data_IF_691567151497
#
_entry.id   IF_691567151497
#
_cell.length_a   1.000
_cell.length_b   1.000
_cell.length_c   1.000
_cell.angle_alpha   90.00
_cell.angle_beta   90.00
_cell.angle_gamma   90.00
#
_symmetry.space_group_name_H-M   'P 1'
#
loop_
_entity.id
_entity.type
_entity.pdbx_description
1 polymer ?
#
# COMPACT_ATOMS: atom_id res chain seq x y z
N UNK A 1 16.95 -7.20 -31.90
CA UNK A 1 16.28 -5.82 -31.93
C UNK A 1 14.86 -5.65 -31.12
N UNK A 2 14.28 -6.49 -30.75
CA UNK A 2 12.59 -6.33 -30.09
C UNK A 2 12.84 -6.60 -28.43
N UNK A 3 13.72 -7.61 -28.36
CA UNK A 3 14.02 -7.17 -26.59
C UNK A 3 14.97 -6.61 -26.10
N UNK A 4 15.60 -5.73 -26.70
CA UNK A 4 16.63 -4.34 -26.83
C UNK A 4 15.49 -3.23 -26.62
N UNK A 5 14.49 -3.00 -27.07
CA UNK A 5 13.10 -1.94 -27.13
C UNK A 5 12.68 -2.42 -26.34
N UNK A 6 12.07 -3.52 -25.53
CA UNK A 6 11.11 -3.92 -24.40
C UNK A 6 12.30 -3.81 -23.35
N UNK A 7 13.10 -3.86 -23.68
CA UNK A 7 14.93 -3.69 -22.29
C UNK A 7 14.56 -1.91 -22.31
N UNK A 8 14.85 -1.03 -23.18
CA UNK A 8 14.71 0.21 -22.76
C UNK A 8 13.43 0.70 -22.45
N UNK A 9 12.47 0.48 -22.95
CA UNK A 9 10.92 1.06 -22.80
C UNK A 9 10.52 0.90 -21.19
N UNK A 10 11.21 -0.69 -21.01
CA UNK A 10 10.79 -1.02 -19.24
C UNK A 10 11.29 -0.88 -17.85
N UNK A 11 12.67 -0.15 -18.63
CA UNK A 11 13.93 0.30 -18.06
C UNK A 11 13.99 1.47 -17.55
N UNK A 12 13.56 2.43 -18.54
CA UNK A 12 13.78 4.14 -18.91
C UNK A 12 12.42 5.10 -19.08
N UNK A 13 11.60 4.58 -19.94
CA UNK A 13 10.68 5.39 -20.11
C UNK A 13 9.22 4.88 -19.23
N UNK A 14 9.10 3.95 -19.25
CA UNK A 14 7.74 3.65 -18.04
C UNK A 14 8.08 4.06 -16.93
N UNK A 15 9.32 3.38 -16.12
CA UNK A 15 9.67 4.23 -14.95
C UNK A 15 9.59 5.95 -14.43
N UNK A 16 9.93 6.55 -15.66
CA UNK A 16 9.47 8.21 -15.57
C UNK A 16 8.03 8.51 -16.08
N UNK A 17 7.06 7.56 -16.63
CA UNK A 17 5.68 7.88 -16.54
C UNK A 17 5.29 7.56 -15.29
N UNK A 18 5.43 6.52 -15.07
CA UNK A 18 5.11 6.00 -13.76
C UNK A 18 5.80 7.43 -12.77
N UNK A 19 6.67 7.81 -12.53
CA UNK A 19 7.02 8.69 -11.44
C UNK A 19 6.16 9.90 -11.64
N UNK A 20 5.78 10.63 -12.99
CA UNK A 20 5.37 11.87 -13.13
C UNK A 20 3.65 11.30 -12.88
N UNK A 21 3.16 10.27 -13.31
CA UNK A 21 1.63 9.84 -12.63
C UNK A 21 1.62 9.96 -11.21
N UNK A 22 2.43 8.90 -10.91
CA UNK A 22 2.28 9.07 -8.82
C UNK A 22 2.32 10.42 -8.40
N UNK A 23 3.52 11.11 -8.58
CA UNK A 23 3.47 11.92 -8.23
C UNK A 23 2.40 13.09 -8.50
N UNK A 24 1.94 13.23 -10.09
CA UNK A 24 0.82 14.19 -9.60
C UNK A 24 -0.61 13.52 -9.31
N UNK A 25 -0.66 12.43 -9.31
CA UNK A 25 -1.65 12.11 -7.76
C UNK A 25 -1.57 11.83 -6.76
N UNK A 26 -0.39 11.97 -6.24
CA UNK A 26 -0.20 12.66 -4.82
C UNK A 26 -0.30 13.87 -4.36
N UNK A 27 -0.18 14.83 -5.60
CA UNK A 27 -0.46 15.74 -5.44
C UNK A 27 -1.53 16.42 -5.51
N UNK A 28 -2.45 16.22 -6.09
CA UNK A 28 -3.79 16.08 -6.44
C UNK A 28 -4.70 15.83 -4.62
N UNK A 29 -4.04 14.67 -4.60
CA UNK A 29 -4.61 13.94 -3.17
C UNK A 29 -4.04 14.70 -2.12
N UNK A 30 -3.02 15.19 -1.83
CA UNK A 30 -2.40 16.12 -0.72
C UNK A 30 -3.44 17.64 -1.53
N UNK A 31 -3.63 18.13 -2.21
CA UNK A 31 -4.00 19.37 -2.29
C UNK A 31 -5.88 18.74 -1.32
N UNK A 32 -6.73 17.96 -1.92
CA UNK A 32 -7.69 17.61 -1.44
C UNK A 32 -7.80 17.24 0.46
N UNK A 33 -6.78 16.72 1.06
CA UNK A 33 -6.24 17.00 2.37
C UNK A 33 -6.23 18.08 2.84
N UNK A 34 -5.49 18.97 2.29
CA UNK A 34 -5.26 20.50 2.41
C UNK A 34 -6.34 21.58 2.47
N UNK A 35 -7.54 21.04 1.27
CA UNK A 35 -8.81 21.56 1.03
C UNK A 35 -9.69 21.48 2.71
N UNK A 36 -9.60 19.79 3.08
CA UNK A 36 -10.57 19.23 4.06
C UNK A 36 -9.90 19.88 5.70
N UNK A 37 -8.32 19.98 5.34
CA UNK A 37 -8.46 20.58 6.76
C UNK A 37 -8.43 21.80 7.11
N UNK A 38 -8.52 22.37 5.98
CA UNK A 38 -8.94 24.63 5.90
C UNK A 38 -10.47 24.42 5.98
N UNK A 39 -11.47 23.65 5.34
CA UNK A 39 -12.70 24.07 4.91
C UNK A 39 -13.71 23.46 6.14
N UNK A 40 -13.37 22.38 6.87
CA UNK A 40 -14.40 21.12 7.58
C UNK A 40 -14.55 22.17 8.81
N UNK A 41 -15.93 22.16 8.89
CA UNK A 41 -16.11 23.32 10.33
C UNK A 41 -16.91 22.05 11.36
N UNK A 42 -16.67 20.77 10.70
CA UNK A 42 -17.21 19.43 11.97
C UNK A 42 -15.96 19.43 13.21
N UNK A 43 -15.32 20.70 12.81
CA UNK A 43 -14.09 20.32 14.19
C UNK A 43 -14.75 21.15 15.58
N UNK A 44 -15.99 21.78 15.44
CA UNK A 44 -16.72 22.76 16.70
C UNK A 44 -16.66 22.02 18.21
N UNK A 45 -16.67 20.34 17.97
CA UNK A 45 -17.06 19.30 18.79
C UNK A 45 -15.93 18.40 18.81
N UNK A 46 -14.56 18.31 18.44
CA UNK A 46 -13.23 17.42 18.78
C UNK A 46 -12.88 17.83 20.37
N UNK A 47 -12.46 16.75 20.95
CA UNK A 47 -11.91 16.76 21.86
C UNK A 47 -10.90 17.20 21.76
N UNK A 48 -10.19 18.39 22.45
CA UNK A 48 -9.08 18.92 22.96
C UNK A 48 -8.22 18.31 23.53
N UNK A 49 -6.55 18.51 23.34
CA UNK A 49 -5.69 17.86 24.02
C UNK A 49 -5.08 19.27 24.63
N UNK A 50 -4.96 19.15 26.06
CA UNK A 50 -3.75 20.04 26.78
C UNK A 50 -2.66 19.89 26.69
N UNK A 51 -2.05 20.91 26.12
CA UNK A 51 -0.22 20.55 26.24
C UNK A 51 0.56 20.84 24.74
N UNK A 52 1.95 21.14 24.52
CA UNK A 52 2.69 20.49 23.21
C UNK A 52 1.77 20.19 21.96
N UNK A 53 2.00 19.85 20.90
CA UNK A 53 1.85 19.83 19.64
C UNK A 53 2.30 18.64 19.28
N UNK A 54 3.75 17.48 20.12
CA UNK A 54 3.78 16.73 20.29
C UNK A 54 2.95 15.44 20.93
N UNK A 55 2.62 15.91 21.88
CA UNK A 55 1.15 15.58 22.96
C UNK A 55 -0.07 15.00 22.31
N UNK A 56 -0.48 16.13 21.34
CA UNK A 56 -1.67 16.15 20.78
C UNK A 56 -1.75 15.09 20.02
N UNK A 57 -0.64 15.05 18.83
CA UNK A 57 -0.25 13.93 17.78
C UNK A 57 -0.05 12.93 18.66
N UNK A 58 0.48 12.25 19.58
CA UNK A 58 0.74 10.84 20.35
C UNK A 58 -0.74 10.58 21.08
N UNK A 59 -1.55 11.84 21.44
CA UNK A 59 -3.00 11.49 22.10
C UNK A 59 -3.61 10.93 20.99
N UNK A 60 -3.65 11.80 19.77
CA UNK A 60 -4.47 11.73 19.10
C UNK A 60 -3.98 9.68 18.34
N UNK A 61 -2.64 9.95 18.20
CA UNK A 61 -2.68 7.80 17.66
C UNK A 61 -3.03 6.77 18.81
N UNK A 62 -2.60 7.53 20.22
CA UNK A 62 -3.03 6.45 20.80
C UNK A 62 -4.28 6.05 21.48
N UNK A 63 -5.30 7.48 21.99
CA UNK A 63 -6.23 7.15 22.23
C UNK A 63 -7.16 7.52 21.47
N UNK A 64 -7.43 8.04 20.54
CA UNK A 64 -8.38 8.24 19.16
C UNK A 64 -8.31 7.44 18.23
N UNK A 65 -7.23 6.87 17.80
CA UNK A 65 -6.94 5.56 17.18
C UNK A 65 -6.26 4.54 17.22
N UNK A 66 -5.85 4.08 18.73
CA UNK A 66 -6.05 2.57 19.17
C UNK A 66 -6.86 2.29 18.88
N UNK A 67 -7.45 1.10 18.23
CA UNK A 67 -8.67 0.30 17.68
C UNK A 67 -8.69 -0.39 19.60
N UNK A 68 -10.32 0.29 19.91
CA UNK A 68 -10.63 -0.56 20.97
C UNK A 68 -11.07 -2.10 20.68
N UNK A 69 -10.16 -2.51 20.87
CA UNK A 69 -10.32 -3.97 20.39
C UNK A 69 -11.53 -4.19 19.12
N UNK A 70 -10.86 -4.11 18.08
CA UNK A 70 -12.42 -3.49 17.14
C UNK A 70 -13.26 -4.35 16.91
N UNK A 71 -14.89 -3.51 16.60
CA UNK A 71 -15.49 -4.02 16.22
C UNK A 71 -15.47 -5.25 15.04
N UNK A 72 -14.51 -4.76 14.56
CA UNK A 72 -14.12 -5.63 12.73
C UNK A 72 -13.78 -6.76 13.30
N UNK A 73 -12.81 -7.24 14.45
CA UNK A 73 -11.98 -8.74 15.44
C UNK A 73 -13.39 -8.79 16.10
N UNK A 74 -14.45 -8.44 16.64
CA UNK A 74 -15.53 -8.70 17.30
C UNK A 74 -16.51 -9.67 16.17
N UNK A 75 -16.81 -8.54 15.45
CA UNK A 75 -17.74 -9.36 14.40
C UNK A 75 -17.24 -10.61 13.16
N UNK A 76 -15.99 -10.68 12.96
CA UNK A 76 -15.10 -11.72 12.02
C UNK A 76 -13.63 -11.66 12.19
N UNK A 77 -13.44 -12.28 13.42
CA UNK A 77 -11.88 -12.26 13.97
C UNK A 77 -11.16 -13.11 12.44
N UNK A 78 -11.56 -14.17 12.21
CA UNK A 78 -10.72 -14.97 10.93
C UNK A 78 -10.21 -13.92 10.19
N UNK A 79 -10.84 -13.06 9.68
CA UNK A 79 -10.77 -12.49 8.31
C UNK A 79 -10.13 -11.22 8.45
N UNK A 80 -9.85 -11.03 10.23
CA UNK A 80 -9.33 -9.53 10.88
C UNK A 80 -7.64 -10.38 10.86
N UNK A 81 -7.32 -11.43 11.45
CA UNK A 81 -6.52 -12.21 11.28
C UNK A 81 -5.89 -12.04 10.20
N UNK A 82 -6.28 -12.83 8.73
CA UNK A 82 -5.80 -12.78 6.99
C UNK A 82 -5.67 -11.57 7.20
N UNK A 83 -6.44 -10.60 7.18
CA UNK A 83 -6.24 -8.97 6.60
C UNK A 83 -5.23 -8.20 6.97
N UNK A 84 -4.95 -8.57 8.51
CA UNK A 84 -3.69 -7.79 9.51
C UNK A 84 -1.95 -8.94 8.89
N UNK A 85 -2.11 -10.47 8.53
CA UNK A 85 -1.21 -10.67 7.71
C UNK A 85 -1.26 -10.68 6.48
N UNK A 86 -2.22 -10.32 6.05
CA UNK A 86 -1.66 -10.21 4.69
C UNK A 86 -0.93 -8.91 4.27
N UNK A 87 -1.40 -8.01 5.22
CA UNK A 87 -0.45 -6.69 5.32
C UNK A 87 0.94 -6.66 5.90
N UNK A 88 1.30 -7.75 6.79
CA UNK A 88 2.52 -8.09 7.27
C UNK A 88 3.19 -8.40 6.46
N UNK A 89 2.56 -9.46 5.52
CA UNK A 89 3.33 -10.28 4.69
C UNK A 89 3.58 -9.00 3.53
N UNK A 90 2.71 -8.24 2.97
CA UNK A 90 3.13 -7.51 1.78
C UNK A 90 4.27 -7.08 2.27
N UNK A 91 4.06 -6.13 3.62
CA UNK A 91 5.20 -5.09 3.78
C UNK A 91 6.90 -6.07 3.92
N UNK A 92 6.46 -7.25 4.27
CA UNK A 92 7.94 -8.28 4.55
C UNK A 92 8.09 -8.66 2.94
N UNK A 93 7.33 -8.33 1.84
CA UNK A 93 7.55 -8.87 0.20
C UNK A 93 7.78 -7.67 -0.40
N UNK A 94 8.15 -6.57 -0.06
CA UNK A 94 8.78 -5.34 -0.33
C UNK A 94 9.98 -5.45 0.31
N UNK A 95 10.57 -6.01 1.58
CA UNK A 95 11.79 -6.04 2.11
C UNK A 95 12.45 -6.79 1.53
N UNK A 96 12.03 -7.97 0.44
CA UNK A 96 13.27 -8.65 -0.09
C UNK A 96 14.31 -8.29 -0.81
N UNK A 97 14.89 -8.92 -1.28
CA UNK A 97 16.31 -8.10 -1.48
C UNK A 97 16.32 -7.70 -2.96
N UNK A 98 15.24 -8.16 -3.72
CA UNK A 98 15.68 -7.35 -5.51
C UNK A 98 13.87 -6.22 -5.43
N UNK A 99 13.64 -6.12 -4.29
CA UNK A 99 12.62 -4.81 -4.63
C UNK A 99 13.98 -3.94 -3.53
N UNK A 100 14.26 -4.01 -2.55
CA UNK A 100 15.13 -3.32 -1.75
C UNK A 100 16.62 -2.76 -2.94
N UNK A 101 17.40 -3.55 -3.83
CA UNK A 101 18.23 -3.41 -4.96
C UNK A 101 17.44 -2.56 -5.76
N UNK A 102 16.10 -2.65 -6.38
CA UNK A 102 15.30 -1.84 -7.20
C UNK A 102 15.25 -0.24 -6.67
N UNK A 103 14.93 -0.04 -5.20
CA UNK A 103 14.64 0.79 -4.81
C UNK A 103 16.26 1.88 -4.37
N UNK A 104 16.95 1.18 -3.87
CA UNK A 104 18.43 1.37 -3.66
C UNK A 104 19.04 1.72 -5.33
N UNK A 105 18.59 1.40 -6.34
CA UNK A 105 19.02 1.51 -7.44
C UNK A 105 18.87 2.66 -8.21
N UNK A 106 17.77 3.19 -7.49
CA UNK A 106 16.80 4.72 -7.86
C UNK A 106 18.01 5.98 -7.05
N UNK A 107 18.12 5.50 -5.30
CA UNK A 107 18.58 6.04 -4.40
C UNK A 107 20.19 5.90 -4.61
N UNK A 108 20.88 5.40 -4.76
CA UNK A 108 22.09 5.00 -4.78
C UNK A 108 22.99 5.97 -5.65
N UNK A 109 22.51 6.77 -6.76
CA UNK A 109 22.88 7.73 -7.58
C UNK A 109 23.37 9.14 -6.43
N UNK A 110 23.07 9.10 -4.95
CA UNK A 110 23.13 10.07 -4.08
C UNK A 110 23.55 9.70 -2.87
N UNK A 111 23.16 8.59 -2.16
CA UNK A 111 23.43 7.92 -1.13
C UNK A 111 24.06 6.56 -1.19
N UNK A 112 25.07 6.07 -0.52
CA UNK A 112 25.67 4.48 -0.39
C UNK A 112 25.10 4.15 1.31
N UNK A 113 23.71 3.43 1.17
CA UNK A 113 23.29 2.80 2.03
C UNK A 113 23.67 1.51 2.05
N UNK A 114 24.76 1.20 3.28
CA UNK A 114 25.04 0.11 3.54
C UNK A 114 23.13 -0.62 4.26
N UNK A 115 22.67 -1.87 3.04
CA UNK A 115 21.93 -3.10 3.53
C UNK A 115 22.07 -4.01 4.82
N UNK A 116 21.19 -3.79 5.81
CA UNK A 116 21.63 -4.34 7.22
C UNK A 116 20.36 -5.60 7.75
N UNK A 117 19.41 -5.47 6.57
CA UNK A 117 18.17 -6.78 6.42
C UNK A 117 17.52 -6.67 4.99
N UNK A 118 17.42 -7.98 4.72
CA UNK A 118 16.88 -8.28 3.87
C UNK A 118 15.73 -9.73 4.34
N UNK A 119 15.11 -9.98 3.40
CA UNK A 119 14.53 -11.72 3.41
C UNK A 119 15.22 -12.19 2.69
N UNK A 120 15.26 -13.55 2.61
CA UNK A 120 15.74 -14.44 2.17
C UNK A 120 15.37 -15.17 0.96
N UNK A 121 15.71 -15.83 -0.10
CA UNK A 121 15.19 -16.22 -1.36
C UNK A 121 14.07 -17.37 -0.94
N UNK A 122 14.50 -18.11 -0.06
CA UNK A 122 13.72 -19.57 0.17
C UNK A 122 11.98 -19.17 0.90
N UNK A 123 12.23 -17.54 1.35
CA UNK A 123 10.89 -17.33 2.38
C UNK A 123 10.50 -16.52 1.43
N UNK A 124 10.89 -16.13 0.17
CA UNK A 124 10.13 -15.13 -0.73
C UNK A 124 8.90 -16.00 -1.29
N UNK A 125 9.14 -17.00 -2.03
CA UNK A 125 8.35 -18.11 -2.41
C UNK A 125 7.21 -18.23 -1.05
N UNK A 126 7.22 -18.89 0.17
CA UNK A 126 6.29 -18.98 0.93
C UNK A 126 5.15 -18.11 0.68
N UNK A 127 6.27 -16.49 1.21
CA UNK A 127 5.46 -15.48 1.35
C UNK A 127 4.56 -15.02 0.55
N UNK A 128 5.10 -14.99 -0.50
CA UNK A 128 4.16 -14.85 -1.62
C UNK A 128 2.83 -15.52 -2.06
N UNK A 129 2.95 -17.09 -1.76
CA UNK A 129 2.04 -18.03 -1.68
C UNK A 129 0.88 -17.63 -0.78
N UNK A 130 1.11 -17.31 0.36
CA UNK A 130 0.49 -17.00 1.83
C UNK A 130 -0.22 -15.74 1.28
N UNK A 131 0.89 -14.40 0.63
CA UNK A 131 0.04 -13.21 0.54
C UNK A 131 -1.38 -13.68 -0.55
N UNK A 132 -0.62 -14.25 -1.36
CA UNK A 132 -1.51 -14.39 -3.12
C UNK A 132 -3.15 -15.42 -2.00
N UNK A 133 -2.89 -16.29 -1.23
CA UNK A 133 -4.42 -16.76 -0.46
C UNK A 133 -5.02 -15.60 0.21
N UNK A 134 -4.11 -15.19 1.27
CA UNK A 134 -4.77 -14.14 1.57
C UNK A 134 -5.57 -13.22 0.86
N UNK A 135 -4.96 -12.89 0.21
CA UNK A 135 -5.66 -11.66 -0.84
C UNK A 135 -6.60 -12.32 -1.79
N UNK A 136 -6.71 -13.58 -2.37
CA UNK A 136 -7.99 -14.22 -2.79
C UNK A 136 -9.09 -14.20 -1.84
N UNK A 137 -8.78 -14.75 -0.66
CA UNK A 137 -9.43 -15.16 0.47
C UNK A 137 -10.31 -13.80 0.67
N UNK A 138 -9.38 -12.49 1.22
CA UNK A 138 -10.10 -11.23 0.97
C UNK A 138 -11.28 -10.87 0.14
N UNK A 139 -10.52 -11.19 -1.06
CA UNK A 139 -11.70 -11.04 -2.34
C UNK A 139 -12.65 -11.52 -2.35
N UNK A 140 -12.58 -12.92 -2.04
CA UNK A 140 -13.76 -13.56 -2.27
C UNK A 140 -14.28 -13.28 -0.93
N UNK A 141 -14.53 -12.52 -0.17
CA UNK A 141 -15.21 -12.55 0.67
C UNK A 141 -15.89 -11.06 0.56
N UNK A 142 -15.33 -10.11 -0.06
CA UNK A 142 -15.92 -9.26 -0.71
C UNK A 142 -16.61 -8.82 -1.74
N UNK A 143 -16.62 -10.18 -2.72
CA UNK A 143 -17.86 -10.53 -3.66
C UNK A 143 -18.93 -10.87 -2.79
N UNK A 144 -18.36 -11.66 -1.94
CA UNK A 144 -19.67 -12.88 -1.45
C UNK A 144 -20.91 -11.83 -0.99
N UNK A 145 -20.36 -10.66 0.22
CA UNK A 145 -20.64 -10.03 0.88
C UNK A 145 -21.33 -8.97 -0.16
N UNK A 146 -20.91 -8.80 -1.08
CA UNK A 146 -21.48 -7.54 -2.00
C UNK A 146 -22.68 -8.59 -2.18
N UNK A 147 -22.44 -9.20 -3.26
CA UNK A 147 -23.51 -10.22 -3.49
C UNK A 147 -24.90 -10.22 -2.85
N UNK A 148 -24.12 -10.78 -1.38
CA UNK A 148 -25.89 -11.12 -0.54
C UNK A 148 -26.00 -9.62 -0.11
N UNK A 149 -25.81 -8.50 -0.53
CA UNK A 149 -26.21 -7.08 0.56
C UNK A 149 -25.87 -7.05 1.54
N UNK A 150 -24.48 -7.44 2.52
CA UNK A 150 -23.61 -7.20 3.53
C UNK A 150 -22.98 -6.11 4.07
N UNK A 151 -23.08 -6.06 4.84
CA UNK A 151 -21.94 -4.80 5.57
C UNK A 151 -20.91 -3.98 4.63
N UNK A 152 -19.74 -5.22 4.40
CA UNK A 152 -18.97 -4.71 2.97
C UNK A 152 -19.66 -4.15 1.95
N UNK A 153 -21.17 -4.02 1.32
CA UNK A 153 -21.34 -3.60 0.21
C UNK A 153 -21.74 -1.95 0.32
N UNK A 154 -22.00 -2.05 1.60
CA UNK A 154 -21.71 -0.81 1.81
C UNK A 154 -21.25 0.30 1.68
N UNK A 155 -19.89 -0.21 2.08
CA UNK A 155 -18.07 0.45 2.58
C UNK A 155 -17.16 0.31 1.40
N UNK A 156 -18.14 -0.54 -0.02
CA UNK A 156 -17.07 -1.20 -0.84
C UNK A 156 -17.29 -0.02 -2.16
N UNK A 157 -15.96 0.26 -2.56
CA UNK A 157 -16.33 1.08 -3.87
C UNK A 157 -15.73 0.29 -4.88
N UNK A 158 -16.13 1.11 -6.56
CA UNK A 158 -15.21 0.25 -7.63
C UNK A 158 -14.02 0.10 -7.81
N UNK A 159 -13.33 1.06 -6.97
CA UNK A 159 -12.03 1.12 -6.64
C UNK A 159 -11.29 -0.04 -5.89
N UNK A 160 -12.38 -0.79 -5.09
CA UNK A 160 -11.53 -1.75 -4.56
C UNK A 160 -12.17 -3.18 -5.34
N UNK A 161 -12.57 -3.04 -6.37
CA UNK A 161 -12.88 -4.26 -7.46
C UNK A 161 -12.01 -3.85 -8.37
N UNK A 162 -11.17 -3.02 -8.57
CA UNK A 162 -9.78 -3.45 -9.56
C UNK A 162 -8.79 -3.26 -8.61
N UNK A 163 -8.84 -2.04 -7.43
CA UNK A 163 -7.48 -2.44 -7.31
C UNK A 163 -7.09 -4.02 -6.39
N UNK A 164 -8.11 -4.63 -5.51
CA UNK A 164 -7.30 -6.03 -5.34
C UNK A 164 -7.14 -7.20 -6.49
N UNK A 165 -8.00 -7.15 -7.46
CA UNK A 165 -7.59 -7.72 -8.91
C UNK A 165 -5.99 -7.16 -8.95
N UNK A 166 -5.74 -5.79 -9.08
CA UNK A 166 -4.54 -5.46 -9.55
C UNK A 166 -3.47 -6.36 -8.67
N UNK A 167 -3.52 -5.63 -7.01
CA UNK A 167 -2.83 -6.78 -6.52
C UNK A 167 -2.24 -8.13 -6.57
N UNK A 168 -3.43 -8.62 -6.62
CA UNK A 168 -3.79 -10.17 -6.81
C UNK A 168 -2.87 -10.40 -8.22
N UNK A 169 -2.64 -10.06 -9.57
CA UNK A 169 -2.07 -9.78 -10.13
C UNK A 169 -0.15 -9.14 -10.17
N UNK A 170 -0.33 -8.43 -9.40
CA UNK A 170 1.07 -7.99 -9.13
C UNK A 170 1.79 -9.32 -8.17
N UNK A 171 0.91 -9.77 -7.17
CA UNK A 171 1.56 -11.27 -6.49
C UNK A 171 2.04 -12.06 -7.14
N UNK A 172 0.88 -12.59 -8.47
CA UNK A 172 1.31 -13.75 -9.19
C UNK A 172 2.34 -13.49 -10.19
N UNK A 173 2.61 -12.60 -10.60
CA UNK A 173 3.26 -12.30 -11.54
C UNK A 173 4.71 -11.95 -10.74
N UNK A 174 5.05 -11.54 -9.50
CA UNK A 174 6.01 -11.39 -8.29
C UNK A 174 6.74 -13.02 -7.98
N UNK A 175 5.02 -13.55 -7.92
CA UNK A 175 6.01 -15.23 -7.50
C UNK A 175 6.44 -16.08 -8.47
N UNK A 176 5.62 -15.79 -9.86
CA UNK A 176 6.20 -16.67 -11.46
C UNK A 176 7.26 -15.80 -11.24
N UNK A 177 7.83 -14.65 -11.32
CA UNK A 177 8.96 -13.92 -11.76
C UNK A 177 10.36 -14.54 -10.75
N UNK A 178 9.95 -14.78 -9.47
CA UNK A 178 10.89 -15.79 -8.23
C UNK A 178 10.86 -16.72 -8.73
N UNK A 179 10.31 -17.91 -9.50
CA UNK A 179 10.65 -18.90 -10.02
C UNK A 179 10.60 -19.49 -11.25
N UNK A 180 10.96 -18.39 -12.01
CA UNK A 180 11.60 -18.01 -13.36
C UNK A 180 12.65 -18.58 -13.91
N UNK A 181 13.80 -18.55 -13.03
CA UNK A 181 14.87 -18.71 -13.07
C UNK A 181 14.89 -20.58 -12.91
N UNK A 182 14.12 -21.09 -12.54
CA UNK A 182 14.13 -22.19 -12.12
C UNK A 182 13.02 -23.61 -12.75
N UNK A 183 11.55 -22.56 -13.31
CA UNK A 183 10.72 -22.93 -14.04
C UNK A 183 10.68 -22.97 -15.37
N UNK A 184 11.28 -21.73 -15.68
CA UNK A 184 11.02 -20.85 -17.06
C UNK A 184 12.43 -20.27 -17.70
N UNK A 185 13.55 -20.46 -17.43
CA UNK A 185 14.60 -20.20 -18.32
C UNK A 185 14.79 -19.39 -19.31
N UNK A 186 14.39 -19.90 -20.45
CA UNK A 186 14.05 -19.33 -21.84
C UNK A 186 12.99 -18.10 -21.52
N UNK A 187 12.43 -18.13 -20.76
CA UNK A 187 10.99 -17.38 -20.59
C UNK A 187 11.35 -16.37 -19.68
N UNK A 188 12.57 -15.94 -18.93
CA UNK A 188 12.71 -15.44 -17.89
C UNK A 188 12.66 -13.96 -17.73
N UNK A 189 13.42 -13.53 -19.18
CA UNK A 189 13.16 -12.15 -19.24
C UNK A 189 11.97 -11.81 -19.70
N UNK A 190 10.64 -12.11 -20.39
CA UNK A 190 9.45 -11.72 -20.71
C UNK A 190 8.83 -11.88 -19.47
N UNK A 191 8.76 -12.90 -18.32
CA UNK A 191 8.37 -12.92 -17.30
C UNK A 191 8.83 -11.61 -16.22
N UNK A 192 9.61 -11.73 -16.11
CA UNK A 192 10.43 -10.51 -15.47
C UNK A 192 9.99 -8.98 -16.06
N UNK A 193 9.65 -8.63 -16.99
CA UNK A 193 9.20 -7.60 -18.22
C UNK A 193 7.73 -7.53 -17.93
N UNK A 194 7.09 -8.49 -18.19
CA UNK A 194 5.58 -8.49 -17.61
C UNK A 194 5.64 -8.11 -16.21
N UNK A 195 5.86 -8.96 -15.48
CA UNK A 195 6.24 -8.15 -13.57
C UNK A 195 6.38 -6.94 -13.52
N UNK A 196 7.23 -6.15 -14.01
CA UNK A 196 7.68 -4.85 -14.28
C UNK A 196 6.88 -3.82 -14.57
N UNK A 197 6.54 -4.12 -15.79
CA UNK A 197 5.21 -3.52 -16.77
C UNK A 197 4.11 -3.63 -15.52
N UNK A 198 3.52 -4.61 -14.94
CA UNK A 198 2.23 -4.91 -14.27
C UNK A 198 2.52 -4.09 -12.76
N UNK A 199 3.87 -4.12 -11.95
CA UNK A 199 3.99 -3.17 -10.80
C UNK A 199 4.07 -1.76 -11.23
N UNK A 200 4.57 -1.23 -12.25
CA UNK A 200 4.54 0.39 -12.78
C UNK A 200 3.16 0.34 -13.11
N UNK A 201 2.29 0.07 -13.33
CA UNK A 201 0.45 -0.31 -13.65
C UNK A 201 0.48 0.06 -12.35
N UNK A 202 0.45 -0.71 -11.46
CA UNK A 202 -0.15 -0.72 -10.00
C UNK A 202 0.45 0.46 -9.43
N UNK A 203 2.07 0.85 -9.34
CA UNK A 203 2.31 2.13 -8.73
C UNK A 203 1.19 3.38 -9.02
N UNK A 204 1.30 3.91 -10.69
CA UNK A 204 0.44 4.33 -11.36
C UNK A 204 -0.91 4.85 -10.41
N UNK A 205 -1.37 3.91 -10.46
CA UNK A 205 -2.81 3.03 -9.85
C UNK A 205 -2.81 3.78 -8.70
N UNK A 206 -1.56 3.59 -7.45
CA UNK A 206 -1.41 3.54 -6.25
C UNK A 206 -2.03 4.87 -5.75
N UNK A 207 -1.91 6.31 -6.03
CA UNK A 207 -2.54 7.21 -5.43
C UNK A 207 -3.56 7.65 -6.06
N UNK A 208 -4.11 6.98 -5.92
CA UNK A 208 -5.71 7.38 -6.84
C UNK A 208 -6.65 6.45 -6.54
N UNK A 209 -6.66 5.12 -5.00
CA UNK A 209 -7.01 3.99 -4.94
C UNK A 209 -7.29 4.28 -3.67
N UNK A 210 -7.68 2.85 -2.85
CA UNK A 210 -7.30 2.86 -0.85
C UNK A 210 -6.01 2.13 -0.74
N UNK A 211 -4.91 1.63 -1.72
CA UNK A 211 -3.73 1.56 -1.13
C UNK A 211 -3.03 2.72 -0.89
N UNK A 212 -3.34 3.90 -0.70
CA UNK A 212 -2.84 5.22 -0.01
C UNK A 212 -3.25 5.08 0.89
N UNK A 213 -3.83 4.59 1.66
CA UNK A 213 -4.98 4.58 2.98
C UNK A 213 -4.17 4.48 4.32
N UNK A 214 -2.92 3.91 4.14
CA UNK A 214 -1.82 3.78 5.33
C UNK A 214 -0.92 5.14 5.60
N UNK A 215 -1.26 5.62 4.47
CA UNK A 215 0.10 6.96 4.33
C UNK A 215 -1.19 8.42 4.63
N UNK A 216 -2.45 7.82 3.96
CA UNK A 216 -3.06 8.65 4.49
C UNK A 216 -3.55 8.99 5.82
N UNK A 217 -4.36 7.58 6.51
CA UNK A 217 -4.56 7.64 7.78
C UNK A 217 -3.11 8.28 8.43
N UNK A 218 -2.20 7.60 8.73
CA UNK A 218 -0.88 8.50 9.38
C UNK A 218 -1.02 9.84 9.08
N UNK A 219 -1.15 10.50 7.47
CA UNK A 219 -1.15 11.64 7.46
C UNK A 219 -2.53 12.56 8.16
N UNK A 220 -3.56 11.62 8.55
CA UNK A 220 -4.96 12.45 8.49
C UNK A 220 -4.96 12.40 10.26
N UNK A 221 -4.26 11.92 10.94
CA UNK A 221 -3.73 11.55 12.47
C UNK A 221 -2.99 12.26 12.84
N UNK A 222 -1.84 13.22 12.65
CA UNK A 222 -0.70 13.38 12.26
C UNK A 222 -1.76 14.92 12.46
N UNK A 223 -2.54 15.78 11.49
CA UNK A 223 -3.07 16.45 11.20
C UNK A 223 -4.34 17.03 12.10
N UNK A 224 -4.99 15.79 12.77
CA UNK A 224 -5.93 16.11 13.32
C UNK A 224 -5.24 16.20 15.03
N UNK A 225 -4.48 15.45 15.57
CA UNK A 225 -3.87 15.74 16.71
C UNK A 225 -2.77 16.70 16.50
N UNK A 226 -2.28 17.67 15.81
CA UNK A 226 -1.72 18.88 15.39
C UNK A 226 -2.81 20.02 15.92
N UNK A 227 -4.04 19.77 15.06
CA UNK A 227 -4.87 21.10 15.31
C UNK A 227 -5.95 20.59 16.93
N UNK A 228 -5.94 19.29 17.01
CA UNK A 228 -6.56 19.43 18.65
C UNK A 228 -5.43 19.90 19.45
N UNK A 229 -4.36 19.51 19.64
CA UNK A 229 -3.42 20.83 20.35
C UNK A 229 -3.22 22.20 19.98
N UNK A 230 -3.68 22.40 19.02
CA UNK A 230 -3.87 23.93 18.59
C UNK A 230 -4.67 24.62 19.43
N UNK A 231 -6.25 24.06 19.08
CA UNK A 231 -7.30 24.10 20.24
C UNK A 231 -7.79 23.93 21.43
N UNK A 232 -6.73 23.27 22.04
CA UNK A 232 -6.36 23.15 23.35
C UNK A 232 -5.51 23.75 24.42
N UNK A 233 -5.13 25.09 23.22
CA UNK A 233 -4.06 25.98 23.70
C UNK A 233 -5.02 26.88 24.90
N UNK A 234 -4.74 27.08 25.81
CA UNK A 234 -4.55 27.55 27.25
C UNK A 234 -4.36 26.20 28.43
#
# INVERSE_FOLDING_TARGET
>A
MFEGQVIAFTSTMLPLITIFIFIYGVALRSLRWFMIWKVSPVLGGLKSYRGSKLKGIFNSFVLDHLPSYSLAAKRDMAFYIIGVGMHIIFITLLLTKAHIDTILALLKQYIAIPIILYIPKPFTHILSIIFISCLTLMFIRRLYQYATNKALKVISSIGDFIAVPLLLIVGVTGFAAALSSQLFPDYRLYIIAFHLVVVQVFIMYTPFSKFFHGITSIIVMMLSGLKKAALGGD
#
